data_IF_822699549519
#
_entry.id   IF_822699549519
#
_cell.length_a   1.000
_cell.length_b   1.000
_cell.length_c   1.000
_cell.angle_alpha   90.00
_cell.angle_beta   90.00
_cell.angle_gamma   90.00
#
_symmetry.space_group_name_H-M   'P 1'
#
loop_
_entity.id
_entity.type
_entity.pdbx_description
1 polymer ?
#
# COMPACT_ATOMS: atom_id res chain seq x y z
N UNK A 1 -2.56 13.89 -14.28
CA UNK A 1 -1.54 14.44 -13.89
C UNK A 1 -0.36 14.55 -14.44
N UNK A 2 0.75 15.56 -14.93
CA UNK A 2 1.46 15.05 -15.28
C UNK A 2 2.92 15.50 -14.41
N UNK A 3 2.70 15.54 -12.66
CA UNK A 3 3.87 16.08 -12.69
C UNK A 3 4.72 15.37 -12.62
N UNK A 4 6.07 15.25 -12.55
CA UNK A 4 6.82 14.32 -12.45
C UNK A 4 7.20 13.67 -10.93
N UNK A 5 7.00 14.51 -9.97
CA UNK A 5 6.39 14.29 -8.72
C UNK A 5 5.99 12.60 -8.66
N UNK A 6 4.30 12.82 -9.45
CA UNK A 6 3.30 11.80 -8.92
C UNK A 6 3.98 10.84 -9.66
N UNK A 7 4.50 10.50 -10.93
CA UNK A 7 5.17 10.00 -12.07
C UNK A 7 5.78 9.03 -10.69
N UNK A 8 6.96 9.60 -9.94
CA UNK A 8 8.01 8.71 -9.02
C UNK A 8 7.15 8.16 -8.55
N UNK A 9 6.44 8.56 -7.33
CA UNK A 9 5.40 8.43 -6.52
C UNK A 9 5.12 7.59 -6.52
N UNK A 10 4.06 7.20 -8.14
CA UNK A 10 3.79 6.16 -8.62
C UNK A 10 4.22 4.96 -8.35
N UNK A 11 5.43 5.66 -9.45
CA UNK A 11 6.39 4.12 -9.81
C UNK A 11 6.60 2.82 -9.22
N UNK A 12 7.57 4.13 -7.34
CA UNK A 12 7.72 3.74 -6.39
C UNK A 12 6.68 2.76 -5.36
N UNK A 13 5.04 3.21 -5.79
CA UNK A 13 4.06 2.51 -4.78
C UNK A 13 4.22 1.11 -5.92
N UNK A 14 4.00 1.15 -6.79
CA UNK A 14 3.95 0.11 -7.88
C UNK A 14 5.15 -1.26 -7.41
N UNK A 15 6.01 -0.61 -7.39
CA UNK A 15 7.54 -1.14 -7.02
C UNK A 15 6.95 -2.21 -5.68
N UNK A 16 6.79 -0.89 -4.66
CA UNK A 16 6.75 -2.11 -3.76
C UNK A 16 5.38 -2.90 -3.80
N UNK A 17 4.33 -2.78 -4.24
CA UNK A 17 3.21 -3.32 -3.86
C UNK A 17 3.43 -4.80 -4.65
N UNK A 18 4.33 -4.65 -6.26
CA UNK A 18 4.62 -5.85 -6.65
C UNK A 18 5.83 -6.88 -5.50
N UNK A 19 6.26 -5.96 -4.40
CA UNK A 19 7.05 -7.42 -3.64
C UNK A 19 6.20 -7.97 -2.76
N UNK A 20 4.85 -7.77 -2.53
CA UNK A 20 4.38 -8.15 -1.33
C UNK A 20 4.40 -9.48 -1.93
N UNK A 21 4.45 -10.79 -1.09
CA UNK A 21 3.88 -11.78 -0.96
C UNK A 21 2.89 -12.24 -0.91
N UNK A 22 2.08 -13.20 -1.71
CA UNK A 22 0.62 -14.13 -0.98
C UNK A 22 0.53 -14.26 0.22
N UNK A 23 -0.52 -14.17 0.79
CA UNK A 23 -0.88 -14.38 2.36
C UNK A 23 -0.54 -13.23 2.99
N UNK A 24 0.23 -12.28 2.67
CA UNK A 24 0.83 -11.31 3.24
C UNK A 24 0.31 -9.58 3.44
N UNK A 25 0.37 -8.85 4.01
CA UNK A 25 -0.39 -7.60 3.84
C UNK A 25 0.30 -6.61 4.08
N UNK A 26 0.42 -5.23 3.56
CA UNK A 26 0.45 -3.95 3.78
C UNK A 26 -0.45 -2.82 4.09
N UNK A 27 -0.61 -1.90 4.66
CA UNK A 27 -1.32 -0.86 4.86
C UNK A 27 -1.04 0.06 4.03
N UNK A 28 -2.12 0.86 3.36
CA UNK A 28 -1.77 2.11 2.78
C UNK A 28 -0.88 2.96 3.42
N UNK A 29 -0.99 3.33 4.97
CA UNK A 29 -0.48 3.94 5.56
C UNK A 29 1.34 3.66 5.98
N UNK A 30 1.82 2.18 6.10
CA UNK A 30 2.83 1.74 5.92
C UNK A 30 3.61 2.38 4.70
N UNK A 31 2.96 1.92 3.38
CA UNK A 31 3.61 1.98 2.30
C UNK A 31 3.77 3.68 2.07
N UNK A 32 3.14 4.74 2.64
CA UNK A 32 2.82 6.04 2.52
C UNK A 32 3.54 6.52 3.33
N UNK A 33 4.31 5.95 4.59
CA UNK A 33 5.01 6.44 5.14
C UNK A 33 6.54 5.88 5.16
N UNK A 34 6.59 5.09 4.17
CA UNK A 34 8.49 4.90 4.01
C UNK A 34 8.19 5.69 2.78
N UNK A 35 7.46 6.30 1.72
CA UNK A 35 7.53 7.48 0.75
C UNK A 35 7.28 8.55 0.99
N UNK A 36 7.18 8.68 2.36
CA UNK A 36 6.82 10.39 2.67
C UNK A 36 5.89 10.66 2.26
N UNK A 37 4.27 10.07 1.68
CA UNK A 37 3.32 10.49 1.17
C UNK A 37 2.34 9.99 2.47
N UNK A 38 1.15 10.64 2.11
CA UNK A 38 -0.12 10.18 2.62
C UNK A 38 -0.72 8.95 2.14
N UNK A 39 -1.34 8.62 3.12
CA UNK A 39 -2.25 7.16 3.33
C UNK A 39 -2.99 7.23 1.69
N UNK A 40 -3.62 8.30 1.76
CA UNK A 40 -4.65 8.60 1.01
C UNK A 40 -4.22 8.43 -0.72
N UNK A 41 -3.02 9.05 -0.85
CA UNK A 41 -2.12 9.30 -2.33
C UNK A 41 -2.07 7.76 -2.58
N UNK A 42 -1.60 7.09 -1.95
CA UNK A 42 -1.11 5.84 -1.98
C UNK A 42 -2.75 5.01 -2.49
N UNK A 43 -3.83 5.12 -1.80
CA UNK A 43 -4.78 4.71 -2.09
C UNK A 43 -5.44 5.44 -3.75
N UNK A 44 -5.51 6.56 -3.61
CA UNK A 44 -5.81 6.93 -5.06
C UNK A 44 -4.91 5.99 -6.32
N UNK A 45 -3.58 5.79 -5.90
CA UNK A 45 -2.89 5.76 -6.84
C UNK A 45 -3.32 3.99 -7.41
N UNK A 46 -3.46 2.95 -5.83
CA UNK A 46 -4.43 1.43 -6.59
C UNK A 46 -5.52 1.75 -6.86
N UNK A 47 -6.35 2.69 -6.56
CA UNK A 47 -7.83 2.80 -7.13
C UNK A 47 -8.01 3.23 -8.67
N UNK A 48 -6.59 4.33 -9.44
CA UNK A 48 -6.83 4.45 -10.47
C UNK A 48 -5.88 3.30 -11.63
N UNK A 49 -5.48 2.56 -10.97
CA UNK A 49 -4.95 1.18 -11.75
C UNK A 49 -5.23 1.17 -13.25
N UNK A 50 -4.74 1.56 -14.41
CA UNK A 50 -5.05 0.74 -15.31
C UNK A 50 -5.52 -0.42 -15.44
N UNK A 51 -6.69 -1.79 -16.51
CA UNK A 51 -6.93 -2.84 -16.06
C UNK A 51 -5.53 -3.65 -16.50
N UNK A 52 -4.74 -3.29 -17.59
CA UNK A 52 -3.65 -4.02 -17.01
C UNK A 52 -2.48 -3.95 -15.71
N UNK A 53 -2.11 -2.86 -15.74
CA UNK A 53 -1.78 -2.76 -13.94
C UNK A 53 -2.43 -3.87 -13.03
N UNK A 54 -3.55 -3.78 -12.82
CA UNK A 54 -4.38 -4.27 -11.53
C UNK A 54 -4.53 -5.56 -12.25
N UNK A 55 -4.53 -6.35 -13.28
CA UNK A 55 -4.64 -7.41 -13.53
C UNK A 55 -2.88 -8.31 -13.09
N UNK A 56 -1.71 -7.48 -13.28
CA UNK A 56 -0.66 -8.05 -13.00
C UNK A 56 0.00 -7.70 -11.37
N UNK A 57 -0.73 -6.73 -10.48
CA UNK A 57 -0.08 -6.20 -9.48
C UNK A 57 -0.98 -6.55 -8.27
N UNK A 58 -0.14 -7.61 -7.55
CA UNK A 58 -0.97 -7.82 -6.53
C UNK A 58 -1.44 -6.60 -5.06
N UNK A 59 -3.03 -5.41 -6.05
CA UNK A 59 -2.76 -4.41 -5.54
C UNK A 59 -3.73 -4.87 -4.48
N UNK A 60 -4.35 -5.98 -4.13
CA UNK A 60 -5.23 -6.55 -2.54
C UNK A 60 -4.87 -6.51 -1.97
N UNK A 61 -3.31 -6.94 -1.98
CA UNK A 61 -2.87 -7.17 -0.84
C UNK A 61 -1.97 -5.93 -0.16
N UNK A 62 -2.88 -4.90 -0.32
CA UNK A 62 -2.73 -3.16 0.01
C UNK A 62 -4.36 -2.97 0.64
N UNK A 63 -4.39 -3.02 2.35
CA UNK A 63 -5.60 -2.59 3.13
C UNK A 63 -5.10 -1.59 3.89
N UNK A 64 -6.19 -0.80 4.46
CA UNK A 64 -6.39 -0.17 5.75
C UNK A 64 -5.36 -0.53 7.24
N UNK A 65 -5.22 0.47 8.02
CA UNK A 65 -4.40 0.33 8.63
C UNK A 65 -4.86 -0.35 9.73
N UNK A 66 -6.44 -0.33 9.84
CA UNK A 66 -6.69 -1.72 10.86
C UNK A 66 -7.27 -2.72 10.41
N UNK A 67 -6.52 -3.57 9.57
CA UNK A 67 -7.02 -4.56 8.76
C UNK A 67 -8.34 -4.41 7.90
N UNK A 68 -8.80 -3.87 7.40
CA UNK A 68 -10.47 -3.89 6.90
C UNK A 68 -9.82 -3.80 4.97
N UNK A 69 -10.30 -4.09 4.40
CA UNK A 69 -10.45 -3.84 2.71
C UNK A 69 -9.86 -2.04 2.38
N UNK A 70 -9.96 -1.09 3.21
CA UNK A 70 -10.47 0.53 3.19
C UNK A 70 -11.50 0.85 2.21
N UNK A 71 -11.65 2.22 2.13
CA UNK A 71 -12.74 2.44 0.98
C UNK A 71 -12.70 2.06 -0.01
N UNK A 72 -12.96 1.96 -0.69
CA UNK A 72 -12.95 1.13 -2.28
C UNK A 72 -13.70 2.71 -2.35
N UNK A 73 -13.21 2.77 -3.94
CA UNK A 73 -13.79 4.26 -5.18
C UNK A 73 -15.02 3.39 -5.54
N UNK A 74 -15.22 2.37 -5.36
CA UNK A 74 -16.32 1.30 -6.17
C UNK A 74 -16.79 0.29 -5.37
N UNK A 75 -17.75 0.11 -5.00
CA UNK A 75 -17.98 -1.65 -4.79
C UNK A 75 -17.63 -2.56 -4.61
N UNK A 76 -17.49 -2.92 -6.11
CA UNK A 76 -16.93 -4.02 -6.48
C UNK A 76 -15.22 -3.97 -6.05
N UNK A 77 -14.59 -3.11 -5.88
CA UNK A 77 -13.10 -3.45 -5.46
C UNK A 77 -13.24 -4.06 -4.17
N UNK A 78 -13.96 -3.99 -3.11
CA UNK A 78 -13.96 -4.48 -1.77
C UNK A 78 -14.06 -5.78 -1.64
N UNK A 79 -15.21 -6.71 -3.12
CA UNK A 79 -15.48 -7.68 -3.06
C UNK A 79 -14.08 -8.29 -3.66
N UNK A 80 -13.69 -7.69 -4.93
CA UNK A 80 -12.38 -8.59 -5.51
C UNK A 80 -11.40 -8.50 -4.34
N UNK A 81 -11.16 -7.72 -3.81
CA UNK A 81 -9.91 -7.63 -2.67
C UNK A 81 -10.21 -9.04 -1.68
N UNK A 82 -11.84 -9.28 -1.28
CA UNK A 82 -11.95 -10.09 -0.40
C UNK A 82 -11.90 -11.46 -0.92
N UNK A 83 -12.21 -11.40 -1.91
CA UNK A 83 -12.32 -13.01 -3.08
C UNK A 83 -10.67 -13.51 -3.16
N UNK A 84 -9.75 -12.25 -3.47
CA UNK A 84 -8.15 -12.94 -3.75
C UNK A 84 -7.51 -13.21 -2.62
N UNK A 85 -7.78 -12.06 -1.58
CA UNK A 85 -7.06 -12.64 -0.41
C UNK A 85 -7.27 -14.26 0.24
N UNK A 86 -8.78 -14.46 0.75
CA UNK A 86 -9.37 -15.25 0.64
C UNK A 86 -8.55 -16.67 0.23
N UNK A 87 -9.17 -16.14 -1.50
CA UNK A 87 -7.85 -17.41 -2.00
C UNK A 87 -6.74 -17.64 -1.66
N UNK A 88 -5.56 -16.81 -1.35
CA UNK A 88 -4.05 -16.74 -0.70
C UNK A 88 -4.32 -17.55 0.67
N UNK A 89 -5.25 -17.72 1.37
CA UNK A 89 -5.38 -18.04 2.86
C UNK A 89 -5.68 -16.99 3.98
N UNK A 90 -6.07 -15.78 3.23
CA UNK A 90 -5.83 -15.16 4.17
C UNK A 90 -7.27 -14.31 4.38
N UNK A 91 -8.05 -14.80 4.67
CA UNK A 91 -9.48 -14.14 4.41
C UNK A 91 -10.15 -13.32 5.68
N UNK A 92 -11.14 -12.64 5.21
CA UNK A 92 -11.73 -11.35 6.23
C UNK A 92 -12.76 -12.31 7.10
N UNK A 93 -11.90 -11.63 8.51
CA UNK A 93 -13.25 -12.14 9.46
C UNK A 93 -14.77 -11.33 9.59
N UNK A 94 -15.43 -11.91 10.37
CA UNK A 94 -16.74 -11.57 10.46
C UNK A 94 -16.78 -10.03 11.19
N UNK A 95 -15.69 -9.25 11.77
CA UNK A 95 -15.64 -8.10 11.92
C UNK A 95 -14.94 -7.08 11.02
N UNK A 96 -14.79 -7.31 9.32
CA UNK A 96 -14.22 -7.20 8.92
C UNK A 96 -13.02 -6.85 8.22
N UNK A 97 -12.28 -7.56 9.06
CA UNK A 97 -10.65 -7.15 9.06
C UNK A 97 -10.30 -9.00 8.86
N UNK A 98 -8.99 -8.57 7.98
CA UNK A 98 -8.46 -9.71 7.73
C UNK A 98 -7.97 -10.35 9.16
N UNK A 99 -7.97 -11.64 8.76
CA UNK A 99 -7.48 -12.71 10.21
C UNK A 99 -5.68 -12.70 9.85
N UNK A 100 -5.58 -12.28 11.22
CA UNK A 100 -4.13 -12.41 11.80
C UNK A 100 -3.50 -10.99 11.24
N UNK A 101 -4.28 -10.34 11.07
CA UNK A 101 -3.56 -9.06 10.19
C UNK A 101 -1.80 -8.78 11.26
N UNK A 102 -2.04 -8.69 11.92
CA UNK A 102 -0.61 -8.17 12.63
C UNK A 102 0.43 -9.37 12.89
N UNK A 103 -0.13 -10.80 12.20
CA UNK A 103 0.89 -11.75 11.70
C UNK A 103 1.46 -11.65 9.96
N UNK A 104 0.25 -11.05 9.41
CA UNK A 104 0.25 -11.33 8.18
C UNK A 104 0.98 -10.02 7.35
N UNK A 105 0.87 -9.20 8.36
CA UNK A 105 1.62 -7.80 8.03
C UNK A 105 3.04 -7.54 7.68
N UNK A 106 3.41 -7.18 6.93
CA UNK A 106 5.11 -7.08 6.16
C UNK A 106 5.66 -5.72 6.56
N UNK A 107 7.31 -5.94 7.19
CA UNK A 107 7.93 -4.55 7.28
C UNK A 107 8.11 -4.07 5.10
N UNK A 108 7.90 -2.93 4.93
CA UNK A 108 8.06 -2.72 4.20
C UNK A 108 9.38 -2.63 3.57
N UNK A 109 10.28 -1.89 4.20
CA UNK A 109 11.89 -1.82 4.44
C UNK A 109 12.60 -3.25 3.96
N UNK A 110 11.64 -4.17 4.47
CA UNK A 110 12.18 -5.89 4.36
C UNK A 110 11.99 -6.47 2.71
N UNK A 111 10.95 -5.53 2.48
CA UNK A 111 10.86 -6.49 1.03
C UNK A 111 11.71 -5.96 0.23
N UNK A 112 11.84 -6.96 -1.47
CA UNK A 112 12.83 -6.31 -2.01
C UNK A 112 12.36 -5.98 -2.84
N UNK A 113 11.67 -4.61 -2.82
CA UNK A 113 11.51 -3.49 -4.19
C UNK A 113 12.14 -2.31 -4.56
N UNK A 114 13.68 -2.22 -3.33
CA UNK A 114 14.40 -1.58 -4.03
C UNK A 114 14.47 0.18 -3.83
N UNK A 115 13.38 0.32 -3.86
CA UNK A 115 13.16 1.82 -3.32
C UNK A 115 13.25 1.75 -1.80
N UNK A 116 14.67 2.89 -1.58
CA UNK A 116 14.99 3.46 -0.31
C UNK A 116 13.50 4.36 0.18
N UNK A 117 13.24 4.35 1.99
CA UNK A 117 13.01 4.61 2.50
C UNK A 117 13.29 6.49 2.85
N UNK A 118 11.94 7.30 2.16
CA UNK A 118 11.93 8.48 2.03
C UNK A 118 11.97 9.11 3.19
N UNK A 119 12.17 9.96 3.58
CA UNK A 119 12.73 10.94 4.61
C UNK A 119 12.33 12.65 4.05
N UNK A 120 11.81 13.44 4.91
CA UNK A 120 11.71 14.82 4.92
C UNK A 120 13.26 15.44 5.22
N UNK A 121 13.95 16.27 4.72
CA UNK A 121 15.07 17.07 4.83
C UNK A 121 14.41 17.97 6.13
N UNK A 122 15.05 17.58 7.27
CA UNK A 122 14.73 18.05 8.06
C UNK A 122 14.33 20.16 8.30
N UNK A 123 13.38 20.42 8.27
CA UNK A 123 12.65 21.60 7.98
C UNK A 123 13.16 22.40 9.30
N UNK A 124 13.55 20.95 8.77
CA UNK A 124 13.46 21.00 9.22
C UNK A 124 13.72 21.43 9.75
N UNK A 125 14.16 21.59 9.88
CA UNK A 125 14.41 21.56 10.45
C UNK A 125 14.66 21.73 11.04
N UNK A 126 15.09 21.56 11.17
CA UNK A 126 15.15 21.70 11.12
C UNK A 126 15.41 21.61 11.45
N UNK A 127 15.91 21.98 11.29
CA UNK A 127 16.65 21.66 11.95
C UNK A 127 16.79 21.85 11.81
N UNK A 128 16.73 21.32 11.94
CA UNK A 128 17.46 21.96 12.03
C UNK A 128 18.12 21.33 12.40
N UNK A 129 18.18 21.78 12.46
CA UNK A 129 18.89 21.71 12.55
C UNK A 129 19.35 21.64 12.86
N UNK A 130 19.91 21.42 13.08
CA UNK A 130 20.16 21.53 13.27
C UNK A 130 20.69 21.03 13.39
N UNK A 131 20.48 21.11 12.71
CA UNK A 131 20.27 21.09 13.41
C UNK A 131 20.33 20.70 12.88
#
# INVERSE_FOLDING_TARGET
MGSPFYARIKGDVLRIVAALPPGRVASFGEIGAHLDVMPRHVAYILATLSEIEAATLPWHRVVAADGRPGVPKSGADDGARRALLGAEGAPFAPDGRITDFAARRVEIAALPHGVPKQTRPAAGPGPKRRG
#
